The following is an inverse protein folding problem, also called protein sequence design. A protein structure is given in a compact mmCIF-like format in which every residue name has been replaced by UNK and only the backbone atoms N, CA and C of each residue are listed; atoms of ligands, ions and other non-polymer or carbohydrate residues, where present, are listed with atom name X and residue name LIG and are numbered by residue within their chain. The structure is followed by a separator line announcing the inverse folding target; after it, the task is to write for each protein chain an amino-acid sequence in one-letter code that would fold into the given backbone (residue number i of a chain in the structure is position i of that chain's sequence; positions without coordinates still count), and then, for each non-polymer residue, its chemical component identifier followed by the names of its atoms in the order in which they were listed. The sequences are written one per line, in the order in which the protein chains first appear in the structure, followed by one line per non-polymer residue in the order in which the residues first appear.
data_IF_399770893903
#
_entry.id   IF_399770893903
#
_cell.length_a   1.000
_cell.length_b   1.000
_cell.length_c   1.000
_cell.angle_alpha   90.00
_cell.angle_beta   90.00
_cell.angle_gamma   90.00
#
_symmetry.space_group_name_H-M   'P 1'
#
loop_
_entity.id
_entity.type
_entity.pdbx_description
1 polymer ?
#
# COMPACT_ATOMS: atom_id res chain seq x y z
N UNK A 1 18.04 -11.03 46.51
CA UNK A 1 17.52 -9.75 45.93
C UNK A 1 17.57 -9.77 44.38
N UNK A 2 16.35 -10.18 43.49
CA UNK A 2 16.25 -10.95 42.33
C UNK A 2 15.92 -9.79 41.76
N UNK A 3 16.81 -9.26 40.81
CA UNK A 3 16.54 -7.95 39.59
C UNK A 3 15.47 -7.63 38.42
N UNK A 4 15.03 -6.86 38.75
CA UNK A 4 13.43 -7.00 37.97
C UNK A 4 13.05 -6.68 36.27
N UNK A 5 14.35 -6.31 35.50
CA UNK A 5 14.39 -6.23 34.09
C UNK A 5 15.22 -6.84 33.37
N UNK A 6 15.00 -8.23 32.85
CA UNK A 6 15.42 -8.46 31.66
C UNK A 6 14.26 -8.36 30.68
N UNK A 7 13.95 -7.45 30.10
CA UNK A 7 13.71 -7.64 28.87
C UNK A 7 14.20 -7.60 27.77
N UNK A 8 13.63 -9.14 26.70
CA UNK A 8 14.43 -9.69 25.50
C UNK A 8 13.77 -9.24 24.40
N UNK A 9 14.47 -8.25 23.56
CA UNK A 9 13.87 -8.25 22.18
C UNK A 9 14.07 -9.68 21.24
N UNK A 10 13.03 -10.09 21.12
CA UNK A 10 13.07 -11.11 20.14
C UNK A 10 12.55 -10.77 18.58
N UNK A 11 13.49 -11.24 17.28
CA UNK A 11 12.93 -10.31 16.21
C UNK A 11 12.50 -11.73 15.60
N UNK A 12 11.29 -11.54 14.99
CA UNK A 12 10.83 -12.63 13.79
C UNK A 12 11.53 -12.47 12.43
N UNK A 13 11.15 -13.21 11.56
CA UNK A 13 11.77 -12.97 10.36
C UNK A 13 10.98 -12.02 9.11
N UNK A 14 12.00 -11.08 8.66
CA UNK A 14 11.12 -9.84 7.68
C UNK A 14 10.96 -11.31 6.45
N UNK A 15 11.59 -11.82 6.37
CA UNK A 15 11.35 -12.99 4.93
C UNK A 15 9.64 -13.05 5.02
N UNK A 16 9.67 -13.97 6.02
CA UNK A 16 8.37 -14.94 6.47
C UNK A 16 7.24 -14.03 6.79
N UNK A 17 7.12 -12.32 7.20
CA UNK A 17 6.43 -11.50 7.45
C UNK A 17 5.82 -10.91 6.27
N UNK A 18 7.17 -10.42 5.31
CA UNK A 18 6.51 -9.97 3.93
C UNK A 18 5.97 -11.36 3.23
N UNK A 19 6.09 -12.36 3.16
CA UNK A 19 5.51 -13.35 2.78
C UNK A 19 4.03 -13.48 2.98
N UNK A 20 4.01 -13.29 4.35
CA UNK A 20 2.39 -13.03 4.96
C UNK A 20 2.09 -12.17 4.57
N UNK A 21 2.33 -11.26 4.77
CA UNK A 21 2.05 -9.70 3.77
C UNK A 21 1.80 -9.70 2.52
N UNK A 22 2.29 -10.29 1.74
CA UNK A 22 2.41 -10.23 0.37
C UNK A 22 1.08 -10.97 -0.30
N UNK A 23 0.33 -12.18 0.83
CA UNK A 23 -0.97 -12.58 0.30
C UNK A 23 -2.52 -11.62 0.44
N UNK A 24 -2.17 -10.46 1.30
CA UNK A 24 -3.07 -9.66 1.15
C UNK A 24 -2.85 -8.61 -0.30
N UNK A 25 -2.46 -8.76 -0.55
CA UNK A 25 -2.19 -7.83 -2.30
C UNK A 25 -3.17 -8.10 -3.08
N UNK A 26 -3.99 -7.27 -3.35
CA UNK A 26 -5.25 -7.52 -4.41
C UNK A 26 -5.82 -8.58 -4.15
N UNK A 27 -6.34 -9.04 -2.82
CA UNK A 27 -6.63 -10.28 -2.36
C UNK A 27 -8.27 -9.41 -2.00
N UNK A 28 -9.38 -9.87 -2.21
CA UNK A 28 -10.66 -9.43 -2.15
C UNK A 28 -10.89 -9.58 -0.52
N UNK A 29 -10.84 -10.86 -0.08
CA UNK A 29 -10.51 -10.92 1.22
C UNK A 29 -10.35 -9.97 2.26
N UNK A 30 -11.25 -9.14 3.34
CA UNK A 30 -10.79 -8.33 4.03
C UNK A 30 -10.33 -7.26 3.64
N UNK A 31 -10.19 -6.38 2.56
CA UNK A 31 -10.16 -5.42 1.63
C UNK A 31 -11.53 -4.82 2.08
N UNK A 32 -10.79 -3.09 2.33
CA UNK A 32 -12.25 -2.20 2.76
C UNK A 32 -11.85 -1.05 1.72
N UNK A 33 -11.37 -1.17 0.58
CA UNK A 33 -11.01 -0.30 -0.47
C UNK A 33 -10.88 -1.07 -1.64
N UNK A 34 -11.20 -0.46 -2.85
CA UNK A 34 -11.03 -0.58 -4.16
C UNK A 34 -10.74 0.33 -4.67
N UNK A 35 -9.74 0.30 -6.28
CA UNK A 35 -9.35 1.10 -7.01
C UNK A 35 -9.41 0.69 -7.95
N UNK A 36 -9.96 1.67 -9.33
CA UNK A 36 -9.83 1.33 -10.73
C UNK A 36 -8.55 1.70 -11.59
N UNK A 37 -7.70 1.22 -11.98
CA UNK A 37 -6.45 1.65 -11.98
C UNK A 37 -6.28 1.47 -14.19
N UNK A 38 -5.77 2.60 -13.98
CA UNK A 38 -4.98 2.20 -15.74
C UNK A 38 -6.37 3.01 -16.44
N UNK A 39 -6.32 2.68 -17.83
CA UNK A 39 -6.95 2.71 -19.29
C UNK A 39 -7.90 1.70 -19.22
N UNK A 40 -7.37 0.39 -18.76
CA UNK A 40 -8.04 -0.84 -18.93
C UNK A 40 -9.14 -1.34 -17.79
N UNK A 41 -9.13 -0.28 -16.92
CA UNK A 41 -9.90 -0.16 -15.50
C UNK A 41 -9.92 -1.53 -14.53
N UNK A 42 -8.82 -1.75 -14.52
CA UNK A 42 -8.77 -3.14 -13.38
C UNK A 42 -8.92 -2.66 -12.15
N UNK A 43 -9.64 -3.40 -11.81
CA UNK A 43 -9.90 -3.41 -9.87
C UNK A 43 -8.49 -4.02 -9.24
N UNK A 44 -8.06 -3.23 -8.19
CA UNK A 44 -7.28 -3.82 -7.21
C UNK A 44 -8.03 -3.57 -5.82
N UNK A 45 -8.00 -4.55 -5.44
CA UNK A 45 -8.21 -4.45 -3.71
C UNK A 45 -7.24 -4.30 -3.08
N UNK A 46 -7.63 -3.77 -1.54
CA UNK A 46 -6.48 -3.34 -0.71
C UNK A 46 -7.02 -2.90 0.96
N UNK A 47 -6.33 -2.68 1.86
CA UNK A 47 -6.47 -2.23 3.09
C UNK A 47 -6.44 -0.72 3.46
N UNK A 48 -7.37 -0.17 3.51
CA UNK A 48 -6.94 1.54 3.99
C UNK A 48 -6.13 1.87 5.26
N UNK A 49 -6.33 0.95 6.16
CA UNK A 49 -5.14 0.66 7.34
C UNK A 49 -4.25 0.74 7.01
N UNK A 50 -3.10 -0.56 6.21
CA UNK A 50 -1.99 -0.35 5.58
C UNK A 50 -1.70 0.75 5.13
N UNK A 51 -2.36 1.54 4.01
CA UNK A 51 -2.03 2.24 2.62
C UNK A 51 -1.83 3.78 3.87
N UNK A 52 -2.93 3.77 4.62
CA UNK A 52 -2.71 5.11 5.41
C UNK A 52 -1.70 5.27 6.84
N UNK A 53 -1.01 4.08 6.80
CA UNK A 53 -0.34 4.31 7.95
C UNK A 53 1.12 4.44 7.31
N UNK A 54 1.29 3.92 6.01
CA UNK A 54 2.57 3.62 5.42
C UNK A 54 2.63 4.21 3.87
N UNK A 55 1.61 5.93 3.77
CA UNK A 55 1.61 6.59 3.11
C UNK A 55 0.79 7.59 2.94
N UNK A 56 1.67 9.17 3.72
CA UNK A 56 0.09 10.20 3.72
C UNK A 56 -0.59 10.69 2.94
N UNK A 57 -0.50 10.64 0.82
CA UNK A 57 -1.30 10.50 0.33
C UNK A 57 -2.59 9.95 0.31
N UNK A 58 -2.18 8.26 0.52
CA UNK A 58 -3.65 7.63 0.55
C UNK A 58 -4.41 7.92 2.16
N UNK A 59 -3.32 8.22 3.09
CA UNK A 59 -4.59 8.76 4.92
C UNK A 59 -4.77 10.23 4.21
N UNK A 60 -4.66 10.93 3.39
CA UNK A 60 -5.39 11.99 3.05
C UNK A 60 -6.49 12.12 1.80
N UNK A 61 -6.12 11.00 0.87
CA UNK A 61 -7.58 10.84 0.41
C UNK A 61 -8.57 9.90 0.93
N UNK A 62 -8.11 8.91 1.46
CA UNK A 62 -9.30 7.94 2.22
C UNK A 62 -10.09 9.09 3.41
N UNK A 63 -9.30 10.23 4.52
CA UNK A 63 -9.95 11.08 5.08
C UNK A 63 -10.97 12.13 4.41
N UNK A 64 -10.50 12.48 3.34
CA UNK A 64 -11.20 13.48 2.65
C UNK A 64 -12.91 12.23 1.79
N UNK A 65 -12.60 11.40 2.06
CA UNK A 65 -13.68 10.63 1.81
C UNK A 65 -14.71 10.04 2.79
N UNK A 66 -14.46 9.92 4.16
CA UNK A 66 -14.90 9.69 5.34
C UNK A 66 -15.50 11.52 5.65
N UNK A 67 -14.78 12.78 5.12
CA UNK A 67 -15.63 13.87 5.39
C UNK A 67 -16.74 14.14 4.38
N UNK A 68 -16.71 13.40 3.20
CA UNK A 68 -18.19 13.52 2.44
C UNK A 68 -19.23 12.79 3.21
N UNK A 69 -20.95 13.65 3.15
CA UNK A 69 -21.26 13.62 3.98
C UNK A 69 -22.45 12.47 2.67
N UNK A 70 -21.72 11.96 1.98
CA UNK A 70 -22.88 11.25 1.21
C UNK A 70 -22.42 9.79 1.43
N UNK A 71 -23.12 9.00 1.89
CA UNK A 71 -23.49 7.88 2.47
C UNK A 71 -23.02 6.16 1.07
N UNK A 72 -23.93 7.00 0.17
CA UNK A 72 -22.92 6.31 -1.30
C UNK A 72 -21.78 6.74 -1.79
N UNK A 73 -21.15 7.56 -1.25
CA UNK A 73 -19.30 7.93 -1.68
C UNK A 73 -18.79 6.99 -1.50
N UNK A 74 -18.85 6.12 0.16
CA UNK A 74 -18.32 5.37 0.84
C UNK A 74 -18.08 4.24 0.04
N UNK A 75 -18.63 3.59 -1.11
CA UNK A 75 -18.60 2.28 -1.72
C UNK A 75 -17.85 2.64 -2.88
N UNK A 76 -17.97 3.55 -3.44
CA UNK A 76 -17.55 4.00 -5.09
C UNK A 76 -15.48 3.69 -5.12
N UNK A 77 -15.25 3.03 -5.73
CA UNK A 77 -13.75 2.89 -5.96
C UNK A 77 -12.88 4.21 -6.03
N UNK A 78 -12.06 4.23 -5.73
CA UNK A 78 -10.92 5.19 -6.18
C UNK A 78 -10.33 5.38 -7.14
N UNK A 79 -10.48 6.23 -8.60
CA UNK A 79 -9.98 5.70 -10.35
C UNK A 79 -8.56 6.78 -10.04
N UNK A 80 -7.65 5.59 -10.87
CA UNK A 80 -6.27 6.38 -10.82
C UNK A 80 -5.79 6.17 -12.61
N UNK A 81 -7.11 6.82 -13.41
CA UNK A 81 -6.45 6.08 -14.78
C UNK A 81 -5.51 6.65 -15.60
N UNK A 82 -4.18 7.44 -14.99
CA UNK A 82 -3.14 7.89 -15.41
C UNK A 82 -1.69 6.60 -14.63
N UNK A 83 -2.41 5.83 -13.98
CA UNK A 83 -1.47 4.97 -13.08
C UNK A 83 -1.53 3.71 -14.19
N UNK A 84 -0.23 2.60 -14.93
CA UNK A 84 -0.75 2.28 -15.09
C UNK A 84 -0.68 0.64 -14.18
N UNK A 85 -1.53 -0.38 -14.08
CA UNK A 85 -1.96 -1.72 -12.33
C UNK A 85 -0.42 -2.30 -12.01
N UNK A 86 0.34 -2.04 -12.85
CA UNK A 86 1.42 -3.06 -12.19
C UNK A 86 2.18 -2.19 -11.68
N UNK A 87 2.27 -1.17 -12.03
CA UNK A 87 2.73 0.13 -11.21
C UNK A 87 2.62 0.19 -9.96
N UNK A 88 0.88 0.55 -9.86
CA UNK A 88 0.64 0.80 -8.24
C UNK A 88 0.35 -0.80 -8.29
N UNK A 89 0.03 -2.00 -8.65
CA UNK A 89 0.40 -2.81 -7.42
C UNK A 89 1.98 -3.01 -7.32
N UNK A 90 3.05 -2.47 -7.82
CA UNK A 90 4.31 -2.42 -7.27
C UNK A 90 4.21 -1.75 -6.13
N UNK A 91 3.81 -0.26 -6.14
CA UNK A 91 3.76 0.28 -5.14
C UNK A 91 3.00 0.01 -3.88
N UNK A 92 1.90 -0.88 -4.06
CA UNK A 92 0.96 -1.62 -2.96
C UNK A 92 1.74 -2.88 -2.06
N UNK A 93 2.90 -3.23 -3.17
CA UNK A 93 3.68 -4.21 -2.43
C UNK A 93 4.69 -4.14 -1.60
N UNK A 94 5.38 -2.76 -2.22
CA UNK A 94 5.70 -1.99 -1.23
C UNK A 94 5.61 -1.59 0.02
N UNK A 95 4.09 -1.18 -0.16
CA UNK A 95 3.47 -0.47 1.30
C UNK A 95 3.66 -1.68 2.11
N UNK A 96 2.80 -2.84 1.97
CA UNK A 96 3.04 -4.38 2.50
C UNK A 96 4.09 -4.75 3.06
N UNK A 97 4.85 -5.16 2.25
CA UNK A 97 6.01 -5.78 2.26
C UNK A 97 7.42 -5.09 2.70
N UNK A 98 7.34 -3.45 2.71
CA UNK A 98 9.00 -2.95 2.17
C UNK A 98 9.63 -3.55 1.48
N UNK A 99 9.24 -3.80 0.57
CA UNK A 99 9.90 -5.08 -0.50
C UNK A 99 9.28 -4.22 -1.87
N UNK A 100 9.80 -4.70 -3.18
CA UNK A 100 9.47 -4.84 -4.39
C UNK A 100 10.36 -5.35 -5.43
N UNK A 101 10.08 -5.85 -6.30
CA UNK A 101 11.16 -6.22 -7.51
C UNK A 101 10.85 -5.15 -9.03
N UNK A 102 11.68 -4.33 -8.88
CA UNK A 102 11.25 -3.32 -10.23
C UNK A 102 12.16 -4.32 -11.09
N UNK A 103 10.96 -4.53 -12.41
CA UNK A 103 11.52 -4.92 -14.00
C UNK A 103 11.82 -3.64 -14.51
N UNK A 104 12.42 -3.69 -15.80
CA UNK A 104 13.06 -2.12 -16.49
C UNK A 104 11.88 -1.50 -17.08
N UNK A 105 10.82 -2.32 -17.31
CA UNK A 105 9.49 -2.08 -18.14
C UNK A 105 8.96 -0.81 -17.10
N UNK A 106 8.74 -1.25 -15.87
CA UNK A 106 8.07 -0.57 -14.96
C UNK A 106 8.63 0.81 -13.57
N UNK A 107 10.30 0.22 -14.07
CA UNK A 107 11.11 1.00 -12.49
C UNK A 107 11.06 2.88 -12.80
N UNK A 108 10.66 3.36 -14.02
CA UNK A 108 10.64 4.66 -13.65
C UNK A 108 9.90 5.06 -13.50
N UNK A 109 8.30 4.55 -14.01
CA UNK A 109 7.12 5.08 -13.85
C UNK A 109 6.95 4.41 -11.81
N UNK A 110 7.56 3.79 -11.34
CA UNK A 110 7.24 3.12 -10.07
C UNK A 110 8.28 4.21 -9.35
N UNK A 111 9.49 4.29 -9.63
CA UNK A 111 9.64 5.65 -9.09
C UNK A 111 9.33 6.79 -9.09
N UNK A 112 8.62 7.41 -10.14
CA UNK A 112 7.83 8.34 -10.05
C UNK A 112 6.50 8.56 -9.21
N UNK A 113 5.92 7.07 -9.71
CA UNK A 113 4.99 7.38 -8.38
C UNK A 113 5.47 7.33 -6.65
N UNK A 114 6.73 6.73 -6.45
CA UNK A 114 7.24 7.28 -5.02
C UNK A 114 7.45 8.60 -4.91
N UNK A 115 7.86 9.53 -5.96
CA UNK A 115 7.69 10.68 -5.20
C UNK A 115 6.32 11.69 -5.19
N UNK A 116 5.50 10.96 -6.25
CA UNK A 116 4.39 11.31 -5.98
C UNK A 116 3.71 11.23 -4.76
N UNK A 117 3.36 9.81 -4.25
CA UNK A 117 3.17 9.23 -2.97
C UNK A 117 4.11 9.73 -1.66
N UNK A 118 5.29 9.94 -1.91
CA UNK A 118 6.14 10.35 -0.88
C UNK A 118 7.04 9.66 0.02
N UNK A 119 6.81 8.34 -1.49
CA UNK A 119 7.60 6.92 -0.62
C UNK A 119 9.05 7.44 -0.79
N UNK A 120 9.88 7.90 0.76
CA UNK A 120 11.21 8.54 -0.06
C UNK A 120 12.26 7.29 0.13
N UNK A 121 11.86 5.67 0.64
CA UNK A 121 12.52 4.47 1.02
C UNK A 121 12.26 3.82 -0.03
N UNK A 122 11.59 4.19 -1.40
CA UNK A 122 11.03 3.59 -2.68
C UNK A 122 12.10 4.05 -3.64
N UNK A 123 12.22 5.61 -3.26
CA UNK A 123 12.97 6.36 -4.22
C UNK A 123 14.41 6.14 -4.47
N UNK A 124 15.18 5.57 -3.23
CA UNK A 124 16.68 5.64 -2.89
C UNK A 124 16.87 4.35 -3.04
N UNK A 125 16.41 3.63 -4.03
CA UNK A 125 16.86 2.32 -4.49
C UNK A 125 17.47 2.24 -5.53
#
# INVERSE_FOLDING_TARGET
MSNPFHSAYLRGSFGSFAADMRKMINAPEMSDVKFIVGEEQKVVYAHRCILAYRCEAFRTMFAQRVLSRDAKEAEVPFVLSDVQPDVFLAVVEFLYTNCVMLSRDIALDVLTSAVEYGLDELQRA
#
